data_IF_559042142864
#
_entry.id   IF_559042142864
#
_cell.length_a   1.000
_cell.length_b   1.000
_cell.length_c   1.000
_cell.angle_alpha   90.00
_cell.angle_beta   90.00
_cell.angle_gamma   90.00
#
_symmetry.space_group_name_H-M   'P 1'
#
loop_
_entity.id
_entity.type
_entity.pdbx_description
1 polymer ?
#
# COMPACT_ATOMS: atom_id res chain seq x y z
N UNK A 1 7.40 15.54 -16.90
CA UNK A 1 7.46 14.82 -15.51
C UNK A 1 7.31 13.70 -15.46
N UNK A 2 8.76 13.08 -15.18
CA UNK A 2 9.13 11.83 -15.41
C UNK A 2 8.36 11.02 -14.36
N UNK A 3 7.34 10.44 -14.75
CA UNK A 3 6.70 9.46 -13.52
C UNK A 3 7.90 8.21 -13.42
N UNK A 4 7.88 8.22 -11.71
CA UNK A 4 8.79 7.24 -11.20
C UNK A 4 7.70 6.16 -10.39
N UNK A 5 8.19 5.08 -10.79
CA UNK A 5 7.26 3.79 -10.63
C UNK A 5 8.06 3.08 -8.85
N UNK A 6 7.26 3.38 -8.31
CA UNK A 6 7.60 2.93 -6.58
C UNK A 6 7.55 1.16 -7.04
N UNK A 7 8.11 0.86 -5.75
CA UNK A 7 7.86 -0.93 -6.03
C UNK A 7 8.07 -1.30 -4.52
N UNK A 8 7.36 -2.09 -3.97
CA UNK A 8 7.27 -2.61 -2.57
C UNK A 8 7.53 -4.24 -2.59
N UNK A 9 8.19 -4.68 -2.32
CA UNK A 9 8.54 -6.12 -2.12
C UNK A 9 8.54 -7.00 -0.94
N UNK A 10 7.41 -7.76 -0.59
CA UNK A 10 7.24 -8.71 0.75
C UNK A 10 6.89 -9.84 0.62
N UNK A 11 7.16 -10.77 1.57
CA UNK A 11 7.00 -12.51 1.43
C UNK A 11 5.37 -12.84 2.04
N UNK A 12 4.70 -13.08 1.38
CA UNK A 12 3.52 -13.97 2.14
C UNK A 12 3.90 -15.32 3.14
N UNK A 13 3.04 -15.03 4.02
CA UNK A 13 2.81 -16.90 4.78
C UNK A 13 3.35 -18.08 3.80
N UNK A 14 4.15 -18.46 3.98
CA UNK A 14 4.27 -19.99 3.95
C UNK A 14 3.15 -20.70 4.65
N UNK A 15 2.06 -21.31 3.87
CA UNK A 15 1.54 -22.60 4.24
C UNK A 15 2.46 -24.02 3.95
N UNK A 16 2.47 -25.17 5.23
CA UNK A 16 2.78 -26.24 4.68
C UNK A 16 2.46 -26.82 3.83
N UNK A 17 3.10 -27.93 3.11
CA UNK A 17 3.26 -28.45 1.78
C UNK A 17 1.86 -29.20 2.22
N UNK A 18 0.88 -29.49 1.36
CA UNK A 18 -0.74 -30.17 1.53
C UNK A 18 -1.46 -29.72 2.37
N UNK A 19 -1.31 -28.50 3.12
CA UNK A 19 -2.24 -28.08 3.89
C UNK A 19 -3.88 -28.35 3.33
N UNK A 20 -4.56 -28.76 3.93
CA UNK A 20 -6.08 -28.96 3.65
C UNK A 20 -6.69 -28.20 4.64
N UNK A 21 -8.03 -27.66 4.27
CA UNK A 21 -9.00 -26.94 5.20
C UNK A 21 -9.47 -28.28 5.88
N UNK A 22 -10.34 -28.28 7.01
CA UNK A 22 -11.28 -29.33 7.60
C UNK A 22 -11.87 -29.93 7.12
N UNK A 23 -11.98 -29.65 5.44
CA UNK A 23 -13.02 -30.33 4.73
C UNK A 23 -12.00 -31.02 3.31
N UNK A 24 -10.89 -31.34 3.70
CA UNK A 24 -9.72 -31.97 2.73
C UNK A 24 -9.35 -31.21 1.37
N UNK A 25 -10.06 -30.09 1.56
CA UNK A 25 -9.95 -29.35 0.20
C UNK A 25 -8.36 -28.28 0.48
N UNK A 26 -7.09 -28.49 -0.76
CA UNK A 26 -6.17 -27.72 -0.92
C UNK A 26 -6.52 -26.28 -0.21
N UNK A 27 -5.64 -26.31 0.12
CA UNK A 27 -5.70 -24.75 0.70
C UNK A 27 -4.87 -23.35 -0.18
N UNK A 28 -5.28 -22.62 -0.70
CA UNK A 28 -5.06 -21.59 -2.11
C UNK A 28 -3.88 -20.87 -0.64
N UNK A 29 -2.51 -20.96 -1.40
CA UNK A 29 -1.87 -20.50 -1.21
C UNK A 29 -1.69 -18.59 -0.54
N UNK A 30 -1.25 -18.69 -0.09
CA UNK A 30 -1.47 -16.93 0.86
C UNK A 30 -0.99 -15.99 0.04
N UNK A 31 0.24 -16.05 -0.79
CA UNK A 31 0.26 -15.13 -2.08
C UNK A 31 -0.90 -15.28 -3.11
N UNK A 32 -1.78 -15.90 -3.33
CA UNK A 32 -2.98 -16.34 -4.75
C UNK A 32 -4.23 -15.51 -3.44
N UNK A 33 -4.25 -15.84 -2.83
CA UNK A 33 -5.52 -14.92 -1.74
C UNK A 33 -5.06 -13.34 -1.45
N UNK A 34 -4.08 -13.22 -1.59
CA UNK A 34 -3.62 -11.83 -1.46
C UNK A 34 -3.13 -11.06 -2.94
N UNK A 35 -3.02 -11.76 -3.82
CA UNK A 35 -3.75 -11.13 -5.16
C UNK A 35 -4.91 -10.90 -5.62
N UNK A 36 -5.95 -11.93 -5.54
CA UNK A 36 -7.28 -11.86 -5.21
C UNK A 36 -7.55 -10.78 -4.67
N UNK A 37 -7.35 -10.49 -3.32
CA UNK A 37 -7.72 -9.10 -2.52
C UNK A 37 -7.68 -8.16 -3.31
N UNK A 38 -6.28 -7.86 -3.71
CA UNK A 38 -5.13 -6.54 -4.20
C UNK A 38 -6.09 -5.90 -5.09
N UNK A 39 -6.59 -6.79 -6.25
CA UNK A 39 -6.85 -6.61 -7.28
C UNK A 39 -8.07 -5.33 -7.92
N UNK A 40 -8.93 -5.20 -6.70
CA UNK A 40 -9.70 -4.55 -5.96
C UNK A 40 -8.81 -3.03 -6.63
N UNK A 41 -7.78 -2.88 -5.67
CA UNK A 41 -7.26 -1.68 -5.60
C UNK A 41 -6.72 -1.08 -6.50
N UNK A 42 -6.36 -1.90 -7.36
CA UNK A 42 -5.41 -1.61 -8.50
C UNK A 42 -6.86 -0.69 -10.11
N UNK A 43 -8.31 -0.88 -9.28
CA UNK A 43 -9.30 -0.47 -10.35
C UNK A 43 -9.52 0.96 -9.32
N UNK A 44 -9.11 1.66 -8.37
CA UNK A 44 -9.07 3.00 -7.59
C UNK A 44 -8.15 4.04 -8.64
N UNK A 45 -8.78 5.24 -8.91
CA UNK A 45 -8.42 6.09 -9.42
C UNK A 45 -8.51 7.63 -9.53
N UNK A 46 -8.01 8.38 -8.74
CA UNK A 46 -8.24 9.48 -7.62
C UNK A 46 -6.87 10.35 -7.91
N UNK A 47 -6.94 11.58 -7.57
CA UNK A 47 -6.15 12.22 -8.16
C UNK A 47 -4.93 12.16 -7.06
N UNK A 48 -5.79 12.31 -5.99
CA UNK A 48 -4.95 12.12 -4.80
C UNK A 48 -4.55 10.97 -3.96
N UNK A 49 -4.11 9.97 -5.06
CA UNK A 49 -4.05 8.53 -4.34
C UNK A 49 -2.94 8.66 -5.59
N UNK A 50 -1.63 7.40 -4.87
CA UNK A 50 -0.74 6.99 -6.09
C UNK A 50 -1.39 5.68 -6.50
N UNK A 51 -1.66 5.56 -7.84
CA UNK A 51 -2.05 4.63 -8.55
C UNK A 51 -1.34 3.48 -7.89
N UNK A 52 -1.52 2.52 -8.30
CA UNK A 52 -1.72 1.05 -7.60
C UNK A 52 -1.82 0.51 -9.36
N UNK A 53 -0.26 -0.08 -10.13
CA UNK A 53 0.00 -0.16 -11.49
C UNK A 53 -0.15 -1.78 -11.53
N UNK A 54 0.25 -2.78 -10.53
CA UNK A 54 0.73 -4.33 -10.76
C UNK A 54 0.88 -4.61 -9.66
N UNK A 55 0.63 -5.89 -9.49
CA UNK A 55 0.86 -6.81 -8.27
C UNK A 55 1.50 -8.55 -9.07
N UNK A 56 2.82 -8.64 -8.21
CA UNK A 56 3.34 -9.92 -9.64
C UNK A 56 3.96 -11.06 -7.73
N UNK A 57 3.09 -11.89 -8.86
CA UNK A 57 4.11 -12.98 -7.74
C UNK A 57 5.42 -13.21 -8.02
N UNK A 58 6.25 -13.56 -7.28
CA UNK A 58 7.41 -14.02 -7.61
C UNK A 58 7.68 -15.29 -7.40
N UNK A 59 8.46 -15.64 -7.27
CA UNK A 59 9.00 -17.23 -6.60
C UNK A 59 9.34 -16.99 -4.88
N UNK A 60 8.80 -18.39 -4.35
CA UNK A 60 8.71 -18.68 -2.92
C UNK A 60 7.98 -17.28 -1.96
N UNK A 61 6.67 -17.27 -2.59
CA UNK A 61 5.38 -16.48 -2.02
C UNK A 61 6.13 -14.90 -2.30
N UNK A 62 7.18 -14.58 -2.62
CA UNK A 62 7.20 -13.08 -3.01
C UNK A 62 6.26 -12.62 -3.79
N UNK A 63 5.88 -11.43 -2.75
CA UNK A 63 4.90 -10.56 -3.31
C UNK A 63 5.75 -8.51 -3.93
N UNK A 64 5.44 -8.74 -5.12
CA UNK A 64 5.98 -7.29 -5.90
C UNK A 64 4.47 -6.15 -6.24
N UNK A 65 4.63 -5.13 -5.47
CA UNK A 65 3.46 -4.12 -5.88
C UNK A 65 4.17 -3.40 -6.47
N UNK A 66 3.58 -2.41 -7.52
CA UNK A 66 4.04 -1.37 -8.79
C UNK A 66 3.22 -0.25 -8.21
N UNK A 67 3.39 1.12 -7.77
CA UNK A 67 2.78 1.88 -8.11
C UNK A 67 3.75 3.13 -8.38
N UNK A 68 2.67 4.44 -8.70
CA UNK A 68 2.88 5.34 -8.79
C UNK A 68 3.78 6.06 -7.60
N UNK A 69 5.13 6.56 -7.96
CA UNK A 69 6.10 7.00 -6.90
C UNK A 69 6.60 8.50 -7.40
N UNK A 70 6.57 9.49 -6.03
CA UNK A 70 7.18 10.36 -5.82
C UNK A 70 7.86 10.60 -5.03
N UNK A 71 9.15 11.15 -5.26
CA UNK A 71 10.45 11.16 -4.30
C UNK A 71 10.24 12.03 -3.32
N UNK A 72 9.42 12.69 -3.38
CA UNK A 72 9.23 13.32 -1.79
C UNK A 72 7.79 12.92 -0.73
N UNK A 73 8.37 12.67 0.48
CA UNK A 73 7.23 12.55 1.70
C UNK A 73 6.97 13.62 2.41
N UNK A 74 6.03 13.91 3.16
CA UNK A 74 5.78 14.66 4.19
C UNK A 74 6.80 14.37 5.20
N UNK A 75 7.60 13.28 5.47
CA UNK A 75 8.30 13.11 6.66
C UNK A 75 9.63 13.93 6.33
N UNK A 76 10.24 14.07 5.07
CA UNK A 76 11.45 14.56 3.96
C UNK A 76 11.44 15.96 4.03
N UNK A 77 10.69 16.81 3.70
CA UNK A 77 9.93 17.86 3.70
C UNK A 77 10.19 18.88 4.91
N UNK A 78 11.30 20.27 4.98
CA UNK A 78 11.31 20.93 5.67
C UNK A 78 9.69 21.79 6.20
N UNK A 79 8.71 21.58 7.49
CA UNK A 79 7.61 22.26 7.57
C UNK A 79 7.94 23.64 7.54
N UNK A 80 8.74 24.61 7.23
CA UNK A 80 8.77 25.76 7.09
C UNK A 80 8.46 26.25 5.75
N UNK A 81 9.26 25.08 4.61
CA UNK A 81 8.92 25.34 3.24
C UNK A 81 7.24 24.93 2.68
N UNK A 82 6.93 24.40 3.02
CA UNK A 82 5.39 23.53 3.08
C UNK A 82 4.27 24.72 4.03
N UNK A 83 4.56 25.44 4.66
CA UNK A 83 3.72 26.59 5.77
C UNK A 83 2.43 26.88 5.04
N UNK A 84 2.69 27.36 3.98
CA UNK A 84 1.77 27.83 3.34
C UNK A 84 0.69 27.28 2.44
N UNK A 85 1.66 26.10 2.20
CA UNK A 85 0.61 24.86 1.28
C UNK A 85 -0.23 23.99 2.53
N UNK A 86 0.00 24.04 3.68
CA UNK A 86 -0.49 23.38 4.61
C UNK A 86 -1.88 22.62 4.08
N UNK A 87 -2.93 23.96 4.73
CA UNK A 87 -4.30 23.58 3.60
C UNK A 87 -4.66 23.16 2.36
N UNK A 88 -4.12 23.26 1.21
CA UNK A 88 -3.68 22.68 0.13
C UNK A 88 -3.87 21.52 0.44
N UNK A 89 -2.60 20.76 1.23
CA UNK A 89 -2.06 19.60 1.32
C UNK A 89 -3.15 19.01 2.01
N UNK A 90 -3.84 19.62 3.37
CA UNK A 90 -4.70 18.56 4.19
C UNK A 90 -6.02 18.41 3.43
N UNK A 91 -6.54 19.85 2.04
CA UNK A 91 -7.81 19.10 1.33
C UNK A 91 -7.52 18.10 0.54
N UNK A 92 -6.58 17.91 -0.25
CA UNK A 92 -6.04 16.72 -0.91
C UNK A 92 -6.03 15.58 0.25
N UNK A 93 -5.42 15.46 0.54
CA UNK A 93 -5.75 14.45 2.36
C UNK A 93 -6.70 14.06 2.26
N UNK A 94 -7.49 14.76 2.38
CA UNK A 94 -9.21 14.99 2.73
C UNK A 94 -9.84 14.38 1.58
N UNK A 95 -9.66 14.50 0.69
CA UNK A 95 -10.32 14.49 -0.77
C UNK A 95 -9.98 12.98 -1.36
N UNK A 96 -8.70 12.54 -0.96
CA UNK A 96 -8.26 10.83 -1.18
C UNK A 96 -8.79 10.41 -0.17
N UNK A 97 -8.75 10.65 1.16
CA UNK A 97 -10.02 9.59 2.18
C UNK A 97 -10.76 9.39 2.08
N UNK A 98 -11.71 10.76 1.86
CA UNK A 98 -13.11 10.49 1.12
C UNK A 98 -13.50 9.81 -0.09
N UNK A 99 -12.38 9.68 -0.90
CA UNK A 99 -13.12 8.78 -1.86
C UNK A 99 -13.21 7.16 -1.22
N UNK A 100 -11.90 6.94 -0.42
CA UNK A 100 -11.43 5.65 0.04
C UNK A 100 -12.55 5.12 0.72
N UNK A 101 -13.36 6.20 1.67
CA UNK A 101 -13.93 5.92 2.26
C UNK A 101 -15.76 5.46 1.90
N UNK A 102 -15.55 5.88 0.82
CA UNK A 102 -17.14 5.99 -0.44
C UNK A 102 -17.16 4.59 -0.92
N UNK A 103 -15.76 3.47 -0.77
CA UNK A 103 -15.47 2.62 -1.56
C UNK A 103 -15.28 1.54 -0.15
N UNK A 104 -15.67 1.82 0.93
CA UNK A 104 -15.39 0.98 2.33
C UNK A 104 -13.57 0.48 2.38
N UNK A 105 -12.78 1.34 2.29
CA UNK A 105 -11.71 1.30 2.69
C UNK A 105 -10.82 2.37 3.37
N UNK A 106 -10.81 1.89 4.72
CA UNK A 106 -9.67 2.92 5.18
C UNK A 106 -8.29 2.89 5.34
N UNK A 107 -7.99 4.14 4.95
CA UNK A 107 -5.99 3.61 4.61
C UNK A 107 -5.52 2.77 5.91
N UNK A 108 -5.73 3.02 6.91
CA UNK A 108 -5.08 2.29 8.16
C UNK A 108 -3.62 2.48 8.01
N UNK A 109 -3.33 3.04 7.55
CA UNK A 109 -1.24 3.43 7.31
C UNK A 109 -1.01 5.03 7.31
N UNK A 110 -2.22 5.72 7.47
CA UNK A 110 -2.24 7.23 7.24
C UNK A 110 -0.29 7.79 8.12
N UNK A 111 0.68 8.13 7.50
CA UNK A 111 1.74 8.69 8.11
C UNK A 111 2.39 9.81 7.49
N UNK A 112 3.14 10.42 7.59
CA UNK A 112 4.04 11.08 7.06
C UNK A 112 4.90 10.58 6.11
N UNK A 113 5.17 9.25 5.92
CA UNK A 113 5.83 8.67 5.17
C UNK A 113 5.13 8.16 3.74
N UNK A 114 3.64 8.06 3.90
CA UNK A 114 2.42 8.09 3.33
C UNK A 114 1.86 8.59 2.53
N UNK A 115 2.13 10.14 3.13
CA UNK A 115 1.85 11.02 1.88
C UNK A 115 2.96 12.07 1.01
N UNK A 116 3.16 11.52 -0.32
CA UNK A 116 3.41 12.06 -1.33
C UNK A 116 3.39 13.23 -1.55
N UNK A 117 4.35 14.00 -2.15
CA UNK A 117 4.02 15.80 -2.83
C UNK A 117 4.30 15.30 -4.43
N UNK A 118 3.54 15.58 -5.38
CA UNK A 118 4.42 16.15 -6.53
C UNK A 118 4.98 17.05 -6.81
N UNK A 119 5.31 17.73 -8.12
CA UNK A 119 6.00 18.71 -8.15
C UNK A 119 5.55 20.14 -8.07
N UNK A 120 4.20 19.96 -7.69
CA UNK A 120 3.35 21.20 -7.52
C UNK A 120 3.46 21.70 -5.97
N UNK A 121 3.59 20.40 -4.83
CA UNK A 121 3.54 20.17 -3.57
C UNK A 121 2.04 19.82 -3.68
N UNK A 122 1.02 19.08 -4.53
CA UNK A 122 -0.34 18.64 -4.16
C UNK A 122 -0.06 17.33 -3.31
N UNK A 123 -0.67 17.04 -2.48
CA UNK A 123 -1.18 15.45 -1.78
C UNK A 123 -1.46 14.32 -2.70
N UNK A 124 -0.93 13.25 -2.53
CA UNK A 124 -1.02 12.07 -2.68
C UNK A 124 -0.96 10.88 -2.00
N UNK A 125 -1.64 10.16 -1.34
CA UNK A 125 -1.84 8.87 -0.20
C UNK A 125 -1.45 8.10 -1.10
N UNK A 126 -0.30 7.17 -0.94
CA UNK A 126 0.25 5.95 -0.55
C UNK A 126 -0.18 4.81 -0.04
N UNK A 127 0.95 3.25 0.23
CA UNK A 127 -0.06 2.70 0.67
C UNK A 127 -1.66 2.25 1.13
N UNK A 128 -2.08 2.88 0.61
CA UNK A 128 -4.36 2.82 1.10
C UNK A 128 -4.25 1.18 0.86
N UNK A 129 -5.35 0.68 1.55
CA UNK A 129 -5.68 -0.36 1.55
C UNK A 129 -4.63 -1.25 2.02
N UNK A 130 -4.10 -1.82 1.83
CA UNK A 130 -2.84 -2.49 2.06
C UNK A 130 -3.25 -3.19 3.59
N UNK A 131 -3.67 -3.39 4.31
CA UNK A 131 -4.13 -3.53 5.84
C UNK A 131 -5.60 -4.41 5.25
N UNK A 132 -6.11 -4.43 4.21
CA UNK A 132 -7.07 -5.58 4.11
C UNK A 132 -6.51 -6.81 3.13
N UNK A 133 -5.19 -6.69 2.74
CA UNK A 133 -4.31 -7.94 2.16
C UNK A 133 -3.66 -8.43 3.83
N UNK A 134 -3.86 -8.13 4.59
CA UNK A 134 -3.00 -8.76 5.69
C UNK A 134 -3.68 -10.01 6.35
N UNK A 135 -4.90 -10.18 6.30
CA UNK A 135 -6.08 -10.82 6.79
C UNK A 135 -5.70 -10.63 8.25
N UNK A 136 -5.90 -9.75 9.00
CA UNK A 136 -5.24 -9.66 10.53
C UNK A 136 -4.10 -10.41 11.01
N UNK A 137 -3.19 -10.23 9.75
CA UNK A 137 -1.70 -10.56 9.80
C UNK A 137 -1.49 -12.10 9.55
N UNK A 138 -2.66 -12.65 9.52
CA UNK A 138 -2.43 -14.13 8.49
C UNK A 138 -1.85 -14.53 7.36
N UNK A 139 -2.31 -13.34 6.34
CA UNK A 139 -1.37 -13.48 5.34
C UNK A 139 -0.10 -12.92 4.58
N UNK A 140 0.28 -11.70 5.42
CA UNK A 140 1.69 -11.42 5.60
C UNK A 140 0.88 -9.68 6.67
N UNK A 141 2.50 -10.01 7.38
CA UNK A 141 2.71 -8.83 8.66
C UNK A 141 2.28 -7.23 8.29
N UNK A 142 1.70 -6.20 9.29
CA UNK A 142 1.08 -5.20 8.88
C UNK A 142 1.56 -4.21 10.01
N UNK A 143 2.26 -2.93 9.89
CA UNK A 143 1.86 -2.66 8.06
C UNK A 143 3.74 -3.51 7.20
N UNK A 144 2.58 -3.76 6.05
CA UNK A 144 3.43 -4.21 4.94
C UNK A 144 4.48 -3.63 4.34
N UNK A 145 5.83 -4.08 4.69
CA UNK A 145 7.45 -3.52 4.08
C UNK A 145 8.07 -3.13 5.29
N UNK A 146 7.33 -3.01 6.58
CA UNK A 146 8.42 -3.08 7.90
C UNK A 146 9.34 -3.97 7.87
N UNK A 147 10.46 -4.12 7.21
CA UNK A 147 11.71 -5.16 7.89
C UNK A 147 11.63 -4.86 9.45
N UNK A 148 10.93 -6.26 9.87
CA UNK A 148 11.55 -5.69 11.68
C UNK A 148 13.13 -5.81 11.27
N UNK A 149 14.02 -4.88 11.68
CA UNK A 149 15.43 -4.88 11.76
C UNK A 149 15.25 -5.46 13.13
N UNK A 150 15.56 -6.99 13.00
CA UNK A 150 15.99 -7.90 13.94
C UNK A 150 17.42 -7.25 14.47
N UNK A 151 17.69 -6.63 15.54
CA UNK A 151 18.95 -6.10 16.22
C UNK A 151 19.38 -7.72 16.44
N UNK A 152 20.28 -7.73 15.28
CA UNK A 152 21.71 -9.44 15.79
C UNK A 152 22.21 -8.70 16.61
#
# INVERSE_FOLDING_TARGET
MSLCIGVKTFIASTLPAGSCDDRGIPQISSSINLIGKFFKLTNFRHKNLCQYLDIIKGTRERIVIASEHYFKCLRDVDPEKIKKKIPSIMSDVLSGLEYLSMRNITHRNLSPNNIFLDSENNAKLGDYGLFYLSDCNCDVPFPIGYIFKHHF
#
